data_IF_861884537434
#
_entry.id   IF_861884537434
#
_cell.length_a   1.000
_cell.length_b   1.000
_cell.length_c   1.000
_cell.angle_alpha   90.00
_cell.angle_beta   90.00
_cell.angle_gamma   90.00
#
_symmetry.space_group_name_H-M   'P 1'
#
loop_
_entity.id
_entity.type
_entity.pdbx_description
1 polymer ?
#
# COMPACT_ATOMS: atom_id res chain seq x y z
N UNK A 1 48.28 -57.70 -20.34
CA UNK A 1 48.94 -57.08 -19.05
C UNK A 1 48.98 -55.59 -18.95
N UNK A 2 48.22 -54.38 -18.84
CA UNK A 2 48.33 -53.05 -18.91
C UNK A 2 47.07 -52.94 -17.51
N UNK A 3 47.65 -52.42 -16.50
CA UNK A 3 46.93 -51.53 -15.54
C UNK A 3 46.17 -50.51 -15.39
N UNK A 4 45.46 -50.08 -15.38
CA UNK A 4 43.72 -48.78 -15.54
C UNK A 4 44.17 -48.62 -14.16
N UNK A 5 44.74 -47.56 -13.55
CA UNK A 5 44.96 -46.22 -12.44
C UNK A 5 43.52 -45.68 -12.49
N UNK A 6 42.70 -45.91 -11.40
CA UNK A 6 41.47 -45.50 -10.83
C UNK A 6 42.32 -43.93 -9.84
N UNK A 7 42.13 -43.07 -10.48
CA UNK A 7 42.16 -41.85 -10.16
C UNK A 7 40.91 -41.48 -9.32
N UNK A 8 41.02 -41.31 -8.04
CA UNK A 8 39.50 -40.91 -7.26
C UNK A 8 39.64 -39.30 -7.27
N UNK A 9 38.79 -38.31 -8.03
CA UNK A 9 38.90 -37.17 -7.25
C UNK A 9 38.50 -36.81 -6.18
N UNK A 10 39.25 -35.74 -4.80
CA UNK A 10 38.71 -35.65 -3.91
C UNK A 10 37.40 -35.00 -4.24
N UNK A 11 36.17 -35.61 -3.78
CA UNK A 11 34.84 -35.17 -3.65
C UNK A 11 34.55 -33.67 -2.67
N UNK A 12 34.74 -32.51 -3.33
CA UNK A 12 34.92 -31.11 -2.61
C UNK A 12 33.58 -30.60 -1.98
N UNK A 13 33.63 -31.25 -0.78
CA UNK A 13 32.39 -30.52 0.01
C UNK A 13 32.19 -29.13 -0.09
N UNK A 14 31.45 -28.56 -0.73
CA UNK A 14 31.15 -27.10 -0.51
C UNK A 14 30.47 -27.17 0.83
N UNK A 15 31.31 -26.61 1.45
CA UNK A 15 30.60 -26.03 2.89
C UNK A 15 29.98 -24.78 2.96
N UNK A 16 28.98 -24.81 3.50
CA UNK A 16 28.28 -23.98 3.54
C UNK A 16 28.36 -22.71 4.34
N UNK A 17 28.61 -21.73 3.47
CA UNK A 17 29.28 -20.39 4.55
C UNK A 17 28.22 -20.19 5.29
N UNK A 18 28.33 -20.45 7.01
CA UNK A 18 27.62 -20.28 7.70
C UNK A 18 27.40 -18.87 8.03
N UNK A 19 26.12 -18.08 7.64
CA UNK A 19 26.21 -17.02 7.43
C UNK A 19 26.85 -16.24 9.40
N UNK A 20 27.21 -15.10 9.21
CA UNK A 20 28.43 -14.62 10.12
C UNK A 20 26.66 -14.47 11.39
N UNK A 21 27.46 -14.34 12.58
CA UNK A 21 26.65 -14.75 13.69
C UNK A 21 26.16 -12.88 14.26
N UNK A 22 26.72 -12.34 13.81
CA UNK A 22 26.38 -10.42 14.25
C UNK A 22 25.43 -10.32 12.85
N UNK A 23 25.08 -10.82 11.52
CA UNK A 23 24.23 -10.67 10.21
C UNK A 23 23.15 -11.44 10.41
N UNK A 24 23.74 -12.50 11.22
CA UNK A 24 21.51 -13.44 12.05
C UNK A 24 21.32 -12.33 13.24
N UNK A 25 21.90 -11.76 13.98
CA UNK A 25 21.44 -10.99 14.29
C UNK A 25 20.42 -9.79 14.20
N UNK A 26 21.41 -9.23 13.26
CA UNK A 26 20.85 -8.13 12.73
C UNK A 26 19.41 -8.32 11.49
N UNK A 27 19.59 -9.59 11.55
CA UNK A 27 18.51 -9.93 10.41
C UNK A 27 17.24 -10.01 11.66
N UNK A 28 17.58 -11.04 12.48
CA UNK A 28 16.73 -11.26 13.40
C UNK A 28 16.12 -10.06 14.56
N UNK A 29 16.86 -8.74 14.68
CA UNK A 29 16.41 -7.72 14.76
C UNK A 29 15.52 -6.57 14.25
N UNK A 30 15.62 -6.83 12.58
CA UNK A 30 14.88 -6.23 11.32
C UNK A 30 13.79 -7.10 11.42
N UNK A 31 13.67 -7.77 11.46
CA UNK A 31 12.16 -8.96 11.30
C UNK A 31 11.53 -8.59 12.72
N UNK A 32 12.36 -8.39 13.86
CA UNK A 32 11.66 -8.20 14.89
C UNK A 32 11.01 -6.79 15.38
N UNK A 33 11.68 -5.60 14.62
CA UNK A 33 10.99 -4.47 14.29
C UNK A 33 10.26 -4.40 12.71
N UNK A 34 10.00 -5.17 12.67
CA UNK A 34 8.52 -4.87 11.38
C UNK A 34 7.84 -5.97 11.88
N UNK A 35 7.68 -6.74 12.80
CA UNK A 35 6.45 -7.67 12.91
C UNK A 35 6.52 -6.40 14.42
N UNK A 36 6.83 -6.24 14.69
CA UNK A 36 6.55 -4.98 16.23
C UNK A 36 5.47 -3.75 15.26
N UNK A 37 5.93 -3.59 14.21
CA UNK A 37 5.38 -2.29 13.63
C UNK A 37 4.16 -3.11 12.43
N UNK A 38 4.39 -4.03 11.83
CA UNK A 38 2.91 -4.39 11.62
C UNK A 38 1.77 -4.85 12.70
N UNK A 39 1.69 -5.37 14.13
CA UNK A 39 1.12 -5.56 14.98
C UNK A 39 0.30 -3.82 15.03
N UNK A 40 1.36 -3.20 15.05
CA UNK A 40 0.65 -1.60 15.27
C UNK A 40 0.13 -1.07 14.40
N UNK A 41 0.59 -1.07 13.40
CA UNK A 41 -0.37 -0.53 12.46
C UNK A 41 -1.31 -1.38 11.87
N UNK A 42 -1.26 -2.66 12.16
CA UNK A 42 -3.12 -3.56 11.55
C UNK A 42 -3.90 -3.85 12.90
N UNK A 43 -3.59 -3.14 13.94
CA UNK A 43 -4.26 -3.11 15.24
C UNK A 43 -4.86 -4.59 15.92
N UNK A 44 -4.18 -5.64 15.75
CA UNK A 44 -4.46 -7.03 16.09
C UNK A 44 -4.10 -8.03 15.81
N UNK A 45 -4.08 -9.29 16.01
CA UNK A 45 -3.52 -10.11 14.87
C UNK A 45 -4.07 -10.69 14.20
N UNK A 46 -3.58 -11.50 13.30
CA UNK A 46 -3.83 -11.98 12.09
C UNK A 46 -5.05 -13.35 12.73
N UNK A 47 -6.30 -13.03 12.19
CA UNK A 47 -7.57 -14.19 12.86
C UNK A 47 -8.34 -14.66 11.76
N UNK A 48 -8.24 -14.56 10.65
CA UNK A 48 -9.23 -14.27 9.75
C UNK A 48 -8.89 -14.37 8.31
N UNK A 49 -9.65 -15.52 7.84
CA UNK A 49 -9.17 -16.08 6.17
C UNK A 49 -10.07 -15.16 5.00
N UNK A 50 -10.06 -15.51 4.09
CA UNK A 50 -10.88 -15.20 3.11
C UNK A 50 -12.37 -15.98 3.27
N UNK A 51 -12.19 -17.21 3.86
CA UNK A 51 -13.52 -18.46 4.47
C UNK A 51 -14.13 -17.79 5.74
N UNK A 52 -13.46 -16.80 6.56
CA UNK A 52 -14.26 -16.48 7.49
C UNK A 52 -14.87 -15.13 7.12
N UNK A 53 -14.28 -13.91 6.43
CA UNK A 53 -14.62 -13.17 5.61
C UNK A 53 -16.19 -13.26 4.84
N UNK A 54 -16.41 -14.48 4.24
CA UNK A 54 -17.48 -14.69 3.75
C UNK A 54 -18.69 -15.20 4.71
N UNK A 55 -18.00 -16.55 5.96
CA UNK A 55 -19.03 -16.85 6.66
C UNK A 55 -19.54 -16.04 7.55
N UNK A 56 -18.99 -15.04 8.16
CA UNK A 56 -18.65 -14.84 9.61
C UNK A 56 -18.86 -12.89 9.02
N UNK A 57 -18.90 -12.08 8.24
CA UNK A 57 -18.94 -10.57 7.45
C UNK A 57 -19.85 -10.57 6.31
N UNK A 58 -20.25 -12.04 5.98
CA UNK A 58 -21.14 -11.39 4.89
C UNK A 58 -20.78 -11.00 3.56
N UNK A 59 -19.20 -10.74 3.37
CA UNK A 59 -18.52 -10.56 2.42
C UNK A 59 -18.24 -11.83 1.29
N UNK A 60 -19.06 -11.25 -0.08
CA UNK A 60 -18.81 -11.84 -1.02
C UNK A 60 -17.18 -12.15 -1.41
N UNK A 61 -16.94 -13.40 -2.13
CA UNK A 61 -15.48 -13.90 -2.32
C UNK A 61 -15.05 -13.16 -3.48
N UNK A 62 -16.12 -12.49 -4.23
CA UNK A 62 -15.60 -11.86 -5.35
C UNK A 62 -15.31 -10.00 -5.24
N UNK A 63 -15.96 -10.01 -4.37
CA UNK A 63 -16.03 -8.52 -3.69
C UNK A 63 -14.59 -8.61 -2.60
N UNK A 64 -14.56 -9.69 -1.93
CA UNK A 64 -12.96 -9.77 -1.18
C UNK A 64 -12.31 -10.07 -1.83
N UNK A 65 -12.25 -10.49 -3.05
CA UNK A 65 -10.70 -10.65 -4.40
C UNK A 65 -10.56 -9.28 -4.62
N UNK A 66 -11.79 -8.53 -5.36
CA UNK A 66 -11.30 -7.06 -5.75
C UNK A 66 -11.64 -5.95 -4.90
N UNK A 67 -11.86 -6.09 -3.93
CA UNK A 67 -11.26 -5.17 -2.71
C UNK A 67 -9.38 -5.35 -2.45
N UNK A 68 -9.27 -6.43 -2.30
CA UNK A 68 -7.77 -6.81 -1.91
C UNK A 68 -6.67 -6.49 -3.09
N UNK A 69 -7.08 -6.76 -4.20
CA UNK A 69 -6.48 -6.61 -5.60
C UNK A 69 -6.37 -5.24 -5.50
N UNK A 70 -8.03 -4.16 -5.60
CA UNK A 70 -7.77 -2.87 -5.81
C UNK A 70 -7.06 -2.54 -4.66
N UNK A 71 -7.30 -2.63 -3.80
CA UNK A 71 -5.89 -1.71 -2.59
C UNK A 71 -4.41 -1.90 -3.24
N UNK A 72 -3.80 -3.33 -4.05
CA UNK A 72 -2.86 -3.53 -4.25
C UNK A 72 -1.72 -4.65 -3.58
N UNK A 73 -2.67 -5.28 -2.98
CA UNK A 73 -2.50 -6.33 -2.12
C UNK A 73 -2.53 -7.77 -3.08
N UNK A 74 -1.42 -8.41 -2.79
CA UNK A 74 -1.11 -9.82 -3.60
C UNK A 74 -2.77 -10.93 -3.24
N UNK A 75 -3.16 -11.69 -4.24
CA UNK A 75 -4.43 -12.70 -3.81
C UNK A 75 -3.82 -13.67 -3.07
N UNK A 76 -3.77 -13.87 -1.92
CA UNK A 76 -3.57 -15.12 -0.91
C UNK A 76 -5.01 -16.19 -0.87
N UNK A 77 -3.79 -17.29 -0.57
CA UNK A 77 -4.82 -18.73 -0.57
C UNK A 77 -6.40 -18.31 0.47
N UNK A 78 -7.07 -19.13 -0.25
CA UNK A 78 -9.03 -18.67 0.25
C UNK A 78 -8.69 -19.41 2.07
N UNK A 79 -7.91 -20.40 2.34
CA UNK A 79 -8.17 -20.37 3.75
C UNK A 79 -6.99 -20.36 4.41
N UNK A 80 -5.88 -19.21 4.41
CA UNK A 80 -4.92 -18.64 4.95
C UNK A 80 -6.04 -17.45 5.65
N UNK A 81 -5.33 -17.34 7.10
CA UNK A 81 -5.64 -16.71 7.99
C UNK A 81 -4.34 -15.93 7.80
N UNK A 82 -5.10 -14.91 7.26
CA UNK A 82 -3.71 -13.20 7.03
C UNK A 82 -4.42 -11.78 7.17
N UNK A 83 -5.67 -11.67 7.78
CA UNK A 83 -6.80 -10.55 8.12
C UNK A 83 -7.15 -10.63 9.59
N UNK A 84 -6.62 -9.17 9.82
CA UNK A 84 -7.22 -8.84 11.44
C UNK A 84 -8.58 -8.85 11.29
N UNK A 85 -9.13 -8.58 12.61
CA UNK A 85 -10.58 -7.96 12.52
C UNK A 85 -11.00 -6.52 12.33
N UNK A 86 -9.86 -5.73 12.25
CA UNK A 86 -10.00 -4.37 11.18
C UNK A 86 -10.44 -4.67 10.18
N UNK A 87 -9.62 -5.39 9.07
CA UNK A 87 -9.43 -5.54 7.97
C UNK A 87 -11.09 -6.41 7.82
N UNK A 88 -11.68 -7.17 8.35
CA UNK A 88 -12.46 -8.11 8.36
C UNK A 88 -13.97 -6.59 8.20
N UNK A 89 -13.74 -5.89 9.33
CA UNK A 89 -14.48 -4.57 9.23
C UNK A 89 -14.28 -4.04 8.24
N UNK A 90 -13.36 -3.31 7.74
CA UNK A 90 -13.04 -2.16 6.79
C UNK A 90 -13.75 -2.98 5.40
N UNK A 91 -13.98 -4.03 5.31
CA UNK A 91 -14.19 -4.89 3.97
C UNK A 91 -15.49 -4.94 4.05
N UNK A 92 -16.09 -5.32 5.11
CA UNK A 92 -17.30 -5.13 5.87
C UNK A 92 -18.24 -4.54 5.23
N UNK A 93 -17.73 -3.77 5.82
CA UNK A 93 -18.58 -1.98 6.02
C UNK A 93 -18.88 -1.51 4.63
N UNK A 94 -18.03 -1.98 3.57
CA UNK A 94 -17.99 -1.27 2.27
C UNK A 94 -18.63 -2.66 1.20
N UNK A 95 -18.85 -3.66 1.60
CA UNK A 95 -19.49 -4.45 1.17
C UNK A 95 -21.46 -4.63 1.14
N UNK A 96 -21.45 -3.74 2.57
CA UNK A 96 -22.35 -3.82 3.00
C UNK A 96 -23.55 -3.01 2.14
N UNK A 97 -22.70 -1.73 1.52
CA UNK A 97 -23.52 -0.98 0.59
C UNK A 97 -23.75 -1.34 -0.50
N UNK A 98 -22.66 -2.45 -0.77
CA UNK A 98 -23.02 -3.14 -1.91
C UNK A 98 -24.00 -4.16 -2.17
N UNK A 99 -24.21 -4.52 -1.01
CA UNK A 99 -25.40 -5.49 -0.63
C UNK A 99 -26.67 -5.13 -0.77
N UNK A 100 -26.23 -4.00 0.08
CA UNK A 100 -28.12 -2.75 0.12
C UNK A 100 -28.09 -2.47 -0.80
N UNK A 101 -27.52 -1.89 -2.04
CA UNK A 101 -27.73 -1.39 -3.53
C UNK A 101 -27.76 0.32 -3.51
N UNK A 102 -27.00 0.36 -2.19
CA UNK A 102 -26.37 1.65 -2.21
C UNK A 102 -25.41 2.09 -3.34
N UNK A 103 -24.50 1.33 -3.27
CA UNK A 103 -23.29 1.26 -4.53
C UNK A 103 -23.28 0.11 -5.37
N UNK A 104 -22.78 0.63 -6.72
CA UNK A 104 -22.81 -0.71 -7.44
C UNK A 104 -21.26 -1.20 -7.49
N UNK A 105 -21.36 -2.50 -8.20
CA UNK A 105 -20.13 -3.27 -8.15
C UNK A 105 -18.93 -2.61 -8.63
N UNK A 106 -19.25 -1.82 -9.86
CA UNK A 106 -18.07 -0.66 -10.81
C UNK A 106 -17.86 -0.01 -9.49
N UNK A 107 -18.60 1.21 -9.13
CA UNK A 107 -18.29 1.82 -8.13
C UNK A 107 -17.35 1.48 -6.74
N UNK A 108 -17.82 0.35 -6.46
CA UNK A 108 -17.03 -0.64 -5.23
C UNK A 108 -15.47 -0.36 -5.83
N UNK A 109 -15.63 -1.22 -6.81
CA UNK A 109 -14.29 -1.42 -7.32
C UNK A 109 -13.47 0.13 -7.72
N UNK A 110 -14.07 0.67 -8.27
CA UNK A 110 -13.58 1.94 -8.81
C UNK A 110 -12.70 3.05 -7.38
N UNK A 111 -13.71 2.83 -6.05
CA UNK A 111 -13.47 3.54 -5.08
C UNK A 111 -12.59 3.31 -4.32
N UNK A 112 -12.31 1.65 -4.37
CA UNK A 112 -11.08 0.91 -3.93
C UNK A 112 -9.56 0.87 -4.75
N UNK A 113 -9.91 1.00 -5.94
CA UNK A 113 -8.84 1.27 -6.42
C UNK A 113 -8.33 2.78 -6.19
N UNK A 114 -8.97 3.40 -6.15
CA UNK A 114 -8.82 5.08 -5.78
C UNK A 114 -7.98 4.93 -4.71
N UNK A 115 -8.61 4.34 -3.08
CA UNK A 115 -7.94 4.21 -1.90
C UNK A 115 -6.83 3.52 -2.03
N UNK A 116 -6.45 2.39 -2.82
CA UNK A 116 -5.05 1.86 -3.05
C UNK A 116 -4.14 2.55 -3.69
N UNK A 117 -4.46 2.99 -4.66
CA UNK A 117 -3.51 3.97 -4.89
C UNK A 117 -2.86 5.07 -4.86
N UNK A 118 -3.89 6.14 -3.75
CA UNK A 118 -3.74 6.57 -3.66
C UNK A 118 -3.16 6.83 -1.96
N UNK A 119 -3.44 5.76 -1.56
CA UNK A 119 -2.63 5.33 -0.08
C UNK A 119 -1.73 5.09 0.11
N UNK A 120 -0.94 3.57 -0.94
CA UNK A 120 0.04 3.07 -0.70
C UNK A 120 1.24 4.30 -1.57
N UNK A 121 0.97 5.38 -2.18
CA UNK A 121 1.45 6.64 -2.81
C UNK A 121 2.27 7.16 -1.19
N UNK A 122 0.60 7.88 -0.31
CA UNK A 122 0.92 8.47 0.42
C UNK A 122 1.85 7.83 1.65
N UNK A 123 1.61 6.27 1.61
CA UNK A 123 2.24 5.62 2.85
C UNK A 123 4.31 5.83 2.14
N UNK A 124 4.77 5.65 0.91
CA UNK A 124 5.61 5.47 0.81
C UNK A 124 5.89 6.63 0.88
N UNK A 125 5.82 7.94 0.21
CA UNK A 125 6.23 9.51 0.32
C UNK A 125 6.57 9.66 1.78
N UNK A 126 5.95 9.37 3.12
CA UNK A 126 5.94 9.51 4.54
C UNK A 126 6.89 8.79 4.84
N UNK A 127 7.06 7.07 4.45
CA UNK A 127 8.10 6.40 5.07
C UNK A 127 9.45 7.06 4.25
N UNK A 128 9.80 7.62 2.79
CA UNK A 128 11.01 8.07 2.53
C UNK A 128 11.40 9.70 3.69
N UNK A 129 10.60 10.10 3.50
CA UNK A 129 10.51 11.42 4.23
C UNK A 129 11.57 11.28 5.46
N UNK A 130 10.75 10.27 6.14
CA UNK A 130 10.96 10.08 7.54
C UNK A 130 12.72 9.79 7.20
N UNK A 131 13.26 8.62 6.45
CA UNK A 131 14.32 8.53 5.78
C UNK A 131 15.09 9.41 5.49
N UNK A 132 14.86 10.73 4.21
CA UNK A 132 15.73 11.25 4.17
C UNK A 132 15.86 12.71 5.49
N UNK A 133 14.53 12.77 6.37
CA UNK A 133 15.36 13.89 7.46
C UNK A 133 16.38 12.50 8.30
N UNK A 134 16.13 11.35 8.49
CA UNK A 134 17.07 10.60 9.31
C UNK A 134 18.67 10.86 8.55
N UNK A 135 18.86 10.49 7.29
CA UNK A 135 19.87 11.06 7.01
C UNK A 135 20.36 12.53 6.99
N UNK A 136 19.64 13.38 6.46
CA UNK A 136 19.99 14.75 6.92
C UNK A 136 20.40 15.37 8.29
N UNK A 137 19.64 15.05 9.07
CA UNK A 137 19.74 15.10 10.61
C UNK A 137 20.52 14.85 11.43
N UNK A 138 21.03 13.31 10.90
CA UNK A 138 22.14 12.54 11.86
C UNK A 138 23.05 12.03 11.41
N UNK A 139 23.47 12.14 9.62
CA UNK A 139 24.15 12.19 9.16
C UNK A 139 24.20 10.49 8.80
N UNK A 140 23.05 9.31 8.86
CA UNK A 140 23.32 8.36 8.87
C UNK A 140 23.07 7.91 7.30
N UNK A 141 23.81 6.42 7.50
CA UNK A 141 23.64 5.96 5.87
C UNK A 141 22.26 5.33 5.98
N UNK A 142 21.62 5.27 4.72
CA UNK A 142 20.91 4.80 4.15
C UNK A 142 20.08 3.40 4.80
N UNK A 143 20.64 2.42 5.24
CA UNK A 143 20.59 1.31 6.09
C UNK A 143 20.05 1.74 7.60
N UNK A 144 20.95 2.68 8.15
CA UNK A 144 20.83 3.30 9.46
C UNK A 144 19.69 3.90 9.51
N UNK A 145 19.05 4.55 8.28
CA UNK A 145 18.05 5.33 8.27
C UNK A 145 17.29 4.95 8.29
N UNK A 146 16.81 3.78 7.04
CA UNK A 146 15.58 2.90 6.69
C UNK A 146 15.56 1.86 8.93
N UNK A 147 16.17 1.56 9.44
CA UNK A 147 16.22 1.01 10.38
C UNK A 147 15.43 1.94 11.64
N UNK A 148 16.10 3.16 11.67
CA UNK A 148 15.26 4.39 12.68
C UNK A 148 13.94 4.25 12.10
N UNK A 149 13.69 4.14 10.87
CA UNK A 149 12.31 5.09 10.33
C UNK A 149 11.55 3.76 10.74
N UNK A 150 11.65 2.27 10.65
CA UNK A 150 11.01 1.16 11.15
C UNK A 150 11.14 1.39 12.85
N UNK A 151 11.85 1.57 13.41
CA UNK A 151 11.77 2.28 14.96
C UNK A 151 10.76 3.33 15.30
N UNK A 152 10.89 4.35 14.31
CA UNK A 152 9.96 5.26 15.34
C UNK A 152 8.51 5.61 14.77
N UNK A 153 8.37 5.09 13.11
CA UNK A 153 6.94 4.98 12.44
C UNK A 153 5.63 4.82 13.89
N UNK A 154 5.80 3.68 14.81
CA UNK A 154 4.47 3.61 15.75
C UNK A 154 4.64 4.90 16.62
N UNK A 155 5.71 6.04 16.50
CA UNK A 155 4.90 7.49 17.26
C UNK A 155 4.42 8.32 16.48
N UNK A 156 4.82 8.19 15.12
CA UNK A 156 3.82 8.84 14.22
C UNK A 156 2.59 8.31 13.85
N UNK A 157 2.44 7.33 13.95
CA UNK A 157 1.17 6.71 13.20
C UNK A 157 -0.03 7.02 13.56
N UNK A 158 -0.04 7.63 14.44
CA UNK A 158 -1.10 8.44 15.06
C UNK A 158 -1.77 9.75 14.43
N UNK A 159 -0.64 10.47 14.87
CA UNK A 159 -0.83 11.87 14.04
C UNK A 159 -0.69 11.57 12.56
N UNK A 160 -0.01 10.52 11.90
CA UNK A 160 -0.34 10.46 10.21
C UNK A 160 -1.91 10.18 9.93
N UNK A 161 -2.46 9.16 10.65
CA UNK A 161 -4.10 8.96 10.46
C UNK A 161 -4.49 10.32 10.56
N UNK A 162 -4.34 10.93 11.75
CA UNK A 162 -5.39 11.78 12.18
C UNK A 162 -5.17 13.09 10.85
N UNK A 163 -4.01 13.40 10.58
CA UNK A 163 -4.04 14.30 9.20
C UNK A 163 -4.33 13.77 8.05
N UNK A 164 -4.57 12.44 7.73
CA UNK A 164 -4.70 11.71 6.52
C UNK A 164 -6.80 11.73 6.61
N UNK A 165 -7.39 11.56 7.80
CA UNK A 165 -8.59 11.88 7.84
C UNK A 165 -8.77 13.48 7.69
N UNK A 166 -7.80 14.19 8.44
CA UNK A 166 -8.19 15.59 8.42
C UNK A 166 -8.31 16.09 6.82
N UNK A 167 -6.95 16.37 6.71
CA UNK A 167 -6.94 16.50 4.96
C UNK A 167 -8.34 15.76 3.82
N UNK A 168 -8.17 15.07 4.50
CA UNK A 168 -9.30 13.63 3.03
C UNK A 168 -10.93 14.58 3.39
N UNK A 169 -10.92 14.93 4.63
CA UNK A 169 -12.48 15.99 5.18
C UNK A 169 -12.54 17.17 4.24
N UNK A 170 -11.35 18.30 4.53
CA UNK A 170 -11.31 19.25 4.25
C UNK A 170 -10.96 19.11 2.33
N UNK A 171 -10.46 18.21 1.82
CA UNK A 171 -10.85 17.85 0.32
C UNK A 171 -12.27 17.28 -0.17
N UNK A 172 -12.82 16.65 0.72
CA UNK A 172 -14.53 16.88 0.28
C UNK A 172 -14.95 17.84 0.89
N UNK A 173 -15.22 18.60 1.72
CA UNK A 173 -15.73 19.74 1.76
C UNK A 173 -15.48 20.69 0.37
N UNK A 174 -13.86 20.97 0.60
CA UNK A 174 -13.74 21.74 -0.73
C UNK A 174 -14.54 21.26 -2.13
N UNK A 175 -14.28 20.06 -2.47
CA UNK A 175 -14.76 19.43 -3.69
C UNK A 175 -16.43 19.84 -3.95
N UNK A 176 -17.24 19.53 -2.02
CA UNK A 176 -18.88 19.61 -2.37
C UNK A 176 -19.06 20.93 -2.69
N UNK A 177 -18.10 21.77 -2.10
CA UNK A 177 -18.43 23.19 -2.48
C UNK A 177 -18.66 23.65 -3.43
N UNK A 178 -17.59 23.10 -4.47
CA UNK A 178 -17.70 23.50 -6.03
C UNK A 178 -18.29 22.63 -6.49
N UNK A 179 -18.53 21.75 -6.60
CA UNK A 179 -19.82 20.95 -6.91
C UNK A 179 -20.87 21.75 -6.65
N UNK A 180 -21.81 21.98 -5.62
CA UNK A 180 -22.58 22.60 -5.00
C UNK A 180 -23.11 24.10 -5.68
N UNK A 181 -21.84 24.64 -5.71
CA UNK A 181 -21.64 25.89 -6.58
C UNK A 181 -22.07 25.85 -8.53
N UNK A 182 -21.55 25.00 -8.77
CA UNK A 182 -21.65 24.52 -10.19
C UNK A 182 -23.27 24.19 -10.36
N UNK A 183 -23.46 23.48 -9.41
CA UNK A 183 -25.30 23.34 -9.54
C UNK A 183 -26.33 24.70 -9.58
N UNK A 184 -26.03 25.25 -8.72
CA UNK A 184 -26.76 26.79 -8.52
C UNK A 184 -26.43 27.74 -9.78
N UNK A 185 -25.27 27.09 -10.31
CA UNK A 185 -25.22 28.40 -11.45
C UNK A 185 -25.96 27.59 -12.50
N UNK A 186 -25.84 26.28 -12.81
CA UNK A 186 -26.63 25.88 -14.40
C UNK A 186 -27.93 25.65 -13.94
N UNK A 187 -28.22 25.79 -12.30
CA UNK A 187 -30.04 26.20 -11.88
C UNK A 187 -30.77 26.97 -12.43
N UNK A 188 -29.72 28.28 -12.56
CA UNK A 188 -30.31 29.81 -12.77
C UNK A 188 -30.20 29.96 -14.60
N UNK A 189 -29.38 29.02 -15.58
CA UNK A 189 -29.44 29.19 -16.97
C UNK A 189 -30.36 27.80 -17.82
N UNK A 190 -30.99 28.32 -18.84
CA UNK A 190 -31.82 27.25 -19.28
C UNK A 190 -31.02 26.76 -19.89
N UNK A 191 -30.56 25.62 -19.97
CA UNK A 191 -29.70 24.40 -20.11
C UNK A 191 -29.87 22.86 -19.44
N UNK A 192 -30.18 22.39 -20.57
CA UNK A 192 -30.52 20.64 -20.58
C UNK A 192 -30.38 20.05 -19.09
N UNK A 193 -30.64 19.35 -18.68
CA UNK A 193 -30.51 18.56 -17.83
C UNK A 193 -29.66 17.43 -17.11
N UNK A 194 -29.25 17.28 -18.57
CA UNK A 194 -28.87 15.95 -18.58
C UNK A 194 -26.92 15.73 -18.24
N UNK A 195 -26.09 16.81 -18.19
CA UNK A 195 -24.76 17.29 -18.28
C UNK A 195 -24.09 18.11 -17.58
N UNK A 196 -23.83 18.12 -16.17
CA UNK A 196 -22.98 19.39 -15.28
C UNK A 196 -21.46 19.38 -15.87
N UNK A 197 -20.85 20.26 -16.33
CA UNK A 197 -19.30 19.46 -17.28
C UNK A 197 -18.60 20.46 -15.79
N UNK A 198 -17.91 19.58 -15.32
CA UNK A 198 -17.02 19.93 -14.24
C UNK A 198 -16.08 20.42 -15.37
N UNK A 199 -15.12 21.46 -15.08
CA UNK A 199 -14.69 22.06 -15.76
C UNK A 199 -13.19 21.49 -15.43
N UNK A 200 -12.33 20.77 -16.20
CA UNK A 200 -11.03 19.61 -15.83
C UNK A 200 -9.91 20.87 -16.81
N UNK A 201 -9.04 21.10 -16.48
CA UNK A 201 -7.55 21.18 -17.44
C UNK A 201 -7.10 20.00 -17.27
N UNK A 202 -6.76 19.72 -18.69
CA UNK A 202 -5.60 18.43 -18.83
C UNK A 202 -4.76 19.83 -19.13
N UNK A 203 -3.32 18.95 -18.89
CA UNK A 203 -2.37 19.54 -18.82
C UNK A 203 -1.36 18.25 -19.30
N UNK A 204 -0.30 18.24 -20.32
CA UNK A 204 0.60 17.50 -21.18
C UNK A 204 1.70 18.21 -20.99
N UNK A 205 2.57 17.18 -20.70
CA UNK A 205 4.09 18.14 -20.46
C UNK A 205 4.78 17.19 -20.89
N UNK A 206 5.78 17.58 -21.95
CA UNK A 206 6.78 16.57 -22.83
C UNK A 206 8.17 16.93 -22.95
N UNK A 207 9.21 16.53 -22.55
CA UNK A 207 10.31 17.14 -22.09
C UNK A 207 11.09 16.54 -23.95
N UNK A 208 10.96 17.77 -24.66
CA UNK A 208 11.32 17.84 -25.89
C UNK A 208 12.76 17.29 -25.49
N UNK A 209 13.06 16.18 -26.34
CA UNK A 209 14.66 15.91 -26.34
C UNK A 209 15.28 15.23 -25.38
N UNK A 210 14.56 14.62 -24.51
CA UNK A 210 15.23 13.46 -23.16
C UNK A 210 15.74 12.65 -23.49
N UNK A 211 15.75 11.70 -24.34
CA UNK A 211 17.16 11.32 -25.07
C UNK A 211 18.29 11.63 -24.92
N UNK A 212 18.49 12.58 -25.74
CA UNK A 212 19.32 13.48 -25.43
C UNK A 212 20.40 14.04 -24.60
N UNK A 213 19.42 14.65 -23.33
CA UNK A 213 19.50 15.10 -21.74
C UNK A 213 19.96 13.85 -21.46
N UNK A 214 19.30 12.35 -21.45
CA UNK A 214 19.77 11.32 -20.92
C UNK A 214 20.99 10.58 -21.05
N UNK A 215 21.03 11.10 -21.80
CA UNK A 215 22.66 10.82 -22.50
C UNK A 215 23.86 11.61 -22.62
N UNK A 216 23.69 12.74 -21.59
CA UNK A 216 24.08 13.98 -21.51
C UNK A 216 24.55 13.80 -19.83
N UNK A 217 24.01 12.99 -18.78
CA UNK A 217 24.40 12.74 -17.48
C UNK A 217 24.98 11.85 -17.05
N UNK A 218 25.96 11.66 -17.87
CA UNK A 218 26.85 10.50 -17.20
C UNK A 218 27.95 11.36 -16.56
#
# INVERSE_FOLDING_TARGET
>A
MSTVHDREEPNAHVAGDAVPNELNERFARVRGAIGALERSLLDGEREYSRRDLEEDFNVDRQLSTDYWRGLGFSNVAFDTTVFTEDDAEAIADLAALVNDGTLSDDAFVTIVRGLGFHMGRLAMWLTEALVDDAKQRHGMSDTEARMRMLESVPQFVEIFEHQAIHVFRRQMSAYTARAGAEILRTSTSEWDDDSLPLPRAVGFADLVQFTRLAQSID
#
